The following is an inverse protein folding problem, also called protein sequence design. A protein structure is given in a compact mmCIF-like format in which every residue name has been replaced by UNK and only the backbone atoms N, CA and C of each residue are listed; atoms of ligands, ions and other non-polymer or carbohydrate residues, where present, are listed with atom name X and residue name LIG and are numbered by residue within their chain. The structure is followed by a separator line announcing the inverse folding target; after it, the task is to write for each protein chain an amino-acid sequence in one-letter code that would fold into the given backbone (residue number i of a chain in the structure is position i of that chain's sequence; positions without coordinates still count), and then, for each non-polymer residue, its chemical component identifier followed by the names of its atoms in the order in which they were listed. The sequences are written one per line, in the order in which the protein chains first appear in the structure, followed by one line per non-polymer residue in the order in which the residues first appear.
data_IF_087639731312
#
_entry.id   IF_087639731312
#
_cell.length_a   1.000
_cell.length_b   1.000
_cell.length_c   1.000
_cell.angle_alpha   90.00
_cell.angle_beta   90.00
_cell.angle_gamma   90.00
#
_symmetry.space_group_name_H-M   'P 1'
#
loop_
_entity.id
_entity.type
_entity.pdbx_description
1 polymer ?
#
# COMPACT_ATOMS: atom_id res chain seq x y z
N UNK A 1 -18.77 16.39 -11.26
CA UNK A 1 -18.89 15.80 -10.15
C UNK A 1 -17.45 16.44 -9.72
N UNK A 2 -17.64 16.43 -8.33
CA UNK A 2 -16.54 16.62 -7.36
C UNK A 2 -15.89 15.78 -6.70
N UNK A 3 -14.51 15.11 -7.47
CA UNK A 3 -13.91 14.13 -6.77
C UNK A 3 -13.42 14.03 -5.36
N UNK A 4 -13.16 13.32 -4.71
CA UNK A 4 -12.93 13.01 -3.19
C UNK A 4 -11.56 14.82 -3.46
N UNK A 5 -11.73 15.27 -2.27
CA UNK A 5 -10.79 16.34 -1.67
C UNK A 5 -9.60 16.03 -1.38
N UNK A 6 -8.75 15.67 -2.04
CA UNK A 6 -7.07 15.29 -0.89
C UNK A 6 -6.87 16.13 0.39
N UNK A 7 -7.56 17.52 0.09
CA UNK A 7 -7.25 18.43 1.19
C UNK A 7 -7.28 17.88 2.63
N UNK A 8 -9.01 17.45 2.32
CA UNK A 8 -9.25 16.61 4.02
C UNK A 8 -8.83 15.68 4.36
N UNK A 9 -8.26 14.63 3.20
CA UNK A 9 -7.43 13.97 3.61
C UNK A 9 -6.32 13.64 4.75
N UNK A 10 -5.59 14.63 3.79
CA UNK A 10 -3.99 15.15 4.42
C UNK A 10 -4.41 15.70 5.53
N UNK A 11 -5.41 17.08 5.78
CA UNK A 11 -5.41 17.73 6.99
C UNK A 11 -5.86 16.56 8.05
N UNK A 12 -7.02 15.60 7.83
CA UNK A 12 -6.85 14.56 8.27
C UNK A 12 -5.69 13.52 9.64
N UNK A 13 -5.09 13.43 8.30
CA UNK A 13 -3.78 13.02 8.46
C UNK A 13 -2.94 13.33 9.85
N UNK A 14 -2.92 14.70 9.78
CA UNK A 14 -1.82 16.28 10.47
C UNK A 14 -2.44 16.10 11.50
N UNK A 15 -3.97 16.53 11.47
CA UNK A 15 -4.52 16.61 12.83
C UNK A 15 -5.19 15.46 13.81
N UNK A 16 -5.50 14.75 12.94
CA UNK A 16 -5.93 13.18 14.15
C UNK A 16 -4.97 11.78 13.50
N UNK A 17 -3.36 11.80 13.99
CA UNK A 17 -2.65 10.76 13.65
C UNK A 17 -2.83 9.58 14.23
N UNK A 18 -3.34 9.58 15.46
CA UNK A 18 -3.90 8.11 16.17
C UNK A 18 -5.04 7.81 15.42
N UNK A 19 -6.00 8.53 15.13
CA UNK A 19 -7.02 8.20 14.42
C UNK A 19 -6.96 7.86 12.99
N UNK A 20 -6.04 8.75 12.09
CA UNK A 20 -5.43 7.73 11.10
C UNK A 20 -4.70 6.58 10.94
N UNK A 21 -3.85 6.63 12.00
CA UNK A 21 -2.97 5.32 12.16
C UNK A 21 -4.09 3.89 12.72
N UNK A 22 -5.09 4.32 13.05
CA UNK A 22 -6.42 3.04 13.16
C UNK A 22 -6.65 2.83 12.26
N UNK A 23 -7.58 4.10 11.58
CA UNK A 23 -8.05 3.95 10.28
C UNK A 23 -7.32 3.20 9.14
N UNK A 24 -6.00 3.79 9.08
CA UNK A 24 -5.15 2.81 8.22
C UNK A 24 -4.68 1.46 8.58
N UNK A 25 -4.81 1.24 9.57
CA UNK A 25 -4.92 -0.01 10.02
C UNK A 25 -5.73 -1.27 9.87
N UNK A 26 -6.90 -0.42 9.94
CA UNK A 26 -8.15 -1.22 9.39
C UNK A 26 -8.55 -1.69 7.88
N UNK A 27 -7.67 -0.93 6.95
CA UNK A 27 -7.76 -0.65 5.83
C UNK A 27 -6.50 -1.85 5.07
N UNK A 28 -5.54 -1.72 5.97
CA UNK A 28 -4.41 -2.59 5.74
C UNK A 28 -4.55 -4.27 6.08
N UNK A 29 -5.37 -3.98 6.93
CA UNK A 29 -6.12 -5.63 7.47
C UNK A 29 -7.08 -6.37 6.43
N UNK A 30 -7.99 -4.92 5.63
CA UNK A 30 -8.57 -5.41 5.06
C UNK A 30 -8.22 -6.00 4.03
N UNK A 31 -7.02 -5.00 3.48
CA UNK A 31 -6.44 -5.26 1.84
C UNK A 31 -5.68 -6.60 2.37
N UNK A 32 -5.04 -7.02 3.30
CA UNK A 32 -4.16 -8.02 3.25
C UNK A 32 -5.21 -9.37 3.09
N UNK A 33 -6.71 -9.27 4.03
CA UNK A 33 -7.37 -10.55 3.59
C UNK A 33 -7.99 -10.60 2.41
N UNK A 34 -7.64 -9.82 1.57
CA UNK A 34 -8.39 -9.65 0.06
C UNK A 34 -7.29 -10.32 -1.14
N UNK A 35 -6.34 -9.01 -0.63
CA UNK A 35 -4.79 -10.14 -1.69
C UNK A 35 -4.72 -11.88 -1.41
N UNK A 36 -4.90 -12.30 -0.17
CA UNK A 36 -4.86 -13.24 0.30
C UNK A 36 -5.96 -14.08 -0.18
N UNK A 37 -6.99 -14.42 -0.14
CA UNK A 37 -8.13 -14.51 -0.91
C UNK A 37 -8.00 -14.60 -2.21
N UNK A 38 -7.65 -13.40 -2.81
CA UNK A 38 -7.27 -13.55 -4.59
C UNK A 38 -6.58 -14.69 -5.06
N UNK A 39 -5.42 -14.82 -4.15
CA UNK A 39 -4.56 -15.56 -4.47
C UNK A 39 -4.70 -17.02 -4.04
N UNK A 40 -5.58 -17.54 -2.88
CA UNK A 40 -6.14 -18.72 -2.63
C UNK A 40 -7.29 -18.78 -3.85
N UNK A 41 -7.85 -17.99 -4.44
CA UNK A 41 -8.92 -18.10 -5.84
C UNK A 41 -8.20 -18.54 -7.05
N UNK A 42 -6.92 -18.79 -7.26
CA UNK A 42 -5.73 -18.68 -8.27
C UNK A 42 -5.26 -17.53 -9.10
N UNK A 43 -5.35 -16.15 -8.81
CA UNK A 43 -4.71 -15.74 -8.61
C UNK A 43 -2.95 -15.60 -8.77
N UNK A 44 -2.18 -15.43 -10.03
CA UNK A 44 -0.48 -15.71 -9.99
C UNK A 44 0.25 -14.75 -9.85
N UNK A 45 -0.34 -14.00 -9.44
CA UNK A 45 -0.16 -12.15 -9.27
C UNK A 45 -0.95 -11.33 -8.93
N UNK A 46 -0.32 -10.51 -8.12
CA UNK A 46 -1.29 -9.41 -7.43
C UNK A 46 -1.04 -7.83 -7.30
N UNK A 47 -0.90 -6.89 -7.69
CA UNK A 47 -0.97 -5.48 -7.11
C UNK A 47 -1.50 -4.62 -6.29
N UNK A 48 -0.62 -3.80 -5.65
CA UNK A 48 -1.21 -3.02 -4.45
C UNK A 48 -1.74 -1.78 -5.45
N UNK A 49 -2.50 -0.61 -5.95
CA UNK A 49 -2.33 0.36 -6.20
C UNK A 49 -2.56 1.40 -5.58
N UNK A 50 -1.83 2.31 -5.35
CA UNK A 50 -2.15 3.67 -4.35
C UNK A 50 -1.94 4.63 -5.39
N UNK A 51 -3.04 5.40 -5.50
CA UNK A 51 -3.80 6.72 -6.61
C UNK A 51 -3.28 8.06 -6.22
N UNK A 52 -2.84 8.47 -4.91
CA UNK A 52 -3.21 9.44 -3.93
C UNK A 52 -1.21 9.69 -3.03
N UNK A 53 -0.90 8.55 -3.30
CA UNK A 53 0.68 8.45 -2.99
C UNK A 53 1.55 9.70 -3.17
N UNK A 54 1.33 10.84 -4.57
CA UNK A 54 1.68 11.85 -5.13
C UNK A 54 1.08 12.86 -4.02
N UNK A 55 0.33 12.71 -3.60
CA UNK A 55 -1.05 14.23 -3.39
C UNK A 55 -0.21 14.13 -1.75
N UNK A 56 0.43 13.32 -1.30
CA UNK A 56 0.53 13.58 0.67
C UNK A 56 2.01 13.96 0.41
N UNK A 57 2.55 14.04 -0.41
CA UNK A 57 4.48 14.60 -0.59
C UNK A 57 5.20 13.32 0.99
N UNK A 58 6.59 13.32 0.54
CA UNK A 58 7.39 12.94 1.01
C UNK A 58 7.31 12.13 2.32
N UNK A 59 7.17 13.34 2.87
CA UNK A 59 6.74 13.42 5.10
C UNK A 59 5.66 12.53 4.97
N UNK A 60 4.85 12.96 4.56
CA UNK A 60 3.08 12.50 4.99
C UNK A 60 3.49 10.72 4.20
N UNK A 61 4.04 10.75 2.98
CA UNK A 61 4.13 9.29 2.56
C UNK A 61 4.75 8.18 3.18
N UNK A 62 5.86 8.82 4.06
CA UNK A 62 7.09 8.31 4.66
C UNK A 62 6.56 7.78 6.25
N UNK A 63 5.73 8.63 6.37
CA UNK A 63 5.10 8.69 7.83
C UNK A 63 3.86 7.87 8.15
N UNK A 64 2.92 8.08 6.65
CA UNK A 64 1.79 6.90 7.54
C UNK A 64 1.30 5.56 6.09
N UNK A 65 1.82 5.73 5.22
CA UNK A 65 1.78 5.30 4.16
C UNK A 65 2.66 3.82 3.95
N UNK A 66 4.27 4.32 3.47
CA UNK A 66 4.96 3.35 3.40
C UNK A 66 5.25 2.38 4.24
N UNK A 67 4.82 2.48 5.44
CA UNK A 67 4.84 1.29 6.36
C UNK A 67 3.57 0.92 6.32
N UNK A 68 2.36 1.25 6.26
CA UNK A 68 1.20 0.26 6.17
C UNK A 68 1.73 -0.39 4.56
N UNK A 69 1.88 -0.09 3.50
CA UNK A 69 2.47 -0.53 2.07
C UNK A 69 3.52 -2.07 2.80
N UNK A 70 4.50 -1.74 3.25
CA UNK A 70 5.85 -2.71 3.88
C UNK A 70 4.87 -3.96 4.83
N UNK A 71 3.76 -3.30 5.97
CA UNK A 71 3.21 -4.43 6.77
C UNK A 71 1.83 -5.17 5.80
N UNK A 72 1.40 -4.75 4.88
CA UNK A 72 0.28 -5.51 4.03
C UNK A 72 1.34 -6.38 2.92
N UNK A 73 2.45 -6.54 2.24
CA UNK A 73 3.90 -7.50 1.94
C UNK A 73 3.74 -8.32 2.59
N UNK A 74 4.46 -7.97 4.15
CA UNK A 74 4.60 -8.82 4.99
C UNK A 74 3.86 -9.66 5.75
N UNK A 75 2.54 -9.11 6.22
CA UNK A 75 1.16 -9.81 6.06
C UNK A 75 0.65 -10.81 5.01
N UNK A 76 0.77 -10.68 4.02
CA UNK A 76 0.25 -11.46 2.67
C UNK A 76 1.31 -12.59 2.73
N UNK A 77 2.38 -12.37 2.66
CA UNK A 77 3.48 -13.64 2.55
C UNK A 77 3.60 -14.54 4.23
N UNK A 78 3.11 -13.62 5.08
CA UNK A 78 2.83 -14.63 6.50
C UNK A 78 1.83 -15.46 6.50
N UNK A 79 0.17 -14.71 6.20
CA UNK A 79 -0.53 -15.38 5.65
C UNK A 79 -0.86 -16.54 5.01
N UNK A 80 -0.18 -16.86 3.57
CA UNK A 80 0.51 -17.63 2.76
C UNK A 80 0.87 -18.50 3.25
N UNK A 81 1.97 -18.65 3.85
CA UNK A 81 2.98 -19.61 4.74
C UNK A 81 2.30 -20.21 5.64
N UNK A 82 1.65 -19.45 6.62
CA UNK A 82 0.78 -20.44 7.61
C UNK A 82 -0.25 -21.41 6.98
N UNK A 83 -0.90 -21.44 5.77
CA UNK A 83 -2.07 -21.45 4.85
C UNK A 83 -1.00 -23.22 4.11
N UNK A 84 0.78 -22.75 4.06
CA UNK A 84 1.42 -23.95 3.56
C UNK A 84 0.63 -23.56 2.10
N UNK A 85 0.58 -21.90 1.29
CA UNK A 85 0.06 -21.91 0.03
C UNK A 85 1.67 -21.13 -0.34
N UNK A 86 2.05 -21.26 -1.50
CA UNK A 86 3.26 -20.58 -2.28
C UNK A 86 2.64 -19.11 -3.12
N UNK A 87 3.92 -18.51 -2.04
CA UNK A 87 3.89 -16.69 -2.69
C UNK A 87 3.50 -16.61 -4.13
N UNK A 88 2.94 -15.40 -4.11
CA UNK A 88 3.20 -14.88 -5.89
C UNK A 88 3.56 -13.54 -5.58
N UNK A 89 3.66 -13.27 -7.23
CA UNK A 89 5.26 -12.06 -7.16
C UNK A 89 3.50 -11.47 -6.54
N UNK A 90 4.13 -10.27 -6.09
CA UNK A 90 3.48 -9.07 -5.64
C UNK A 90 3.96 -8.06 -6.19
N UNK A 91 2.84 -6.75 -6.48
CA UNK A 91 3.45 -5.72 -7.72
C UNK A 91 3.02 -4.46 -6.43
N UNK A 92 3.54 -3.46 -6.49
CA UNK A 92 3.04 -2.52 -5.71
C UNK A 92 3.07 -1.24 -6.49
N UNK A 93 2.53 -0.25 -6.88
CA UNK A 93 2.24 0.94 -8.01
C UNK A 93 1.57 2.19 -7.25
N UNK A 94 2.62 2.91 -6.83
CA UNK A 94 2.35 4.32 -6.06
C UNK A 94 2.69 5.75 -7.35
N UNK A 95 1.36 6.23 -7.19
CA UNK A 95 1.17 7.54 -8.63
C UNK A 95 1.77 8.32 -7.93
N UNK A 96 3.08 8.84 -9.01
CA UNK A 96 3.45 10.23 -8.46
C UNK A 96 4.18 10.04 -7.57
N UNK A 97 4.84 9.26 -7.52
CA UNK A 97 5.55 9.09 -5.33
C UNK A 97 7.19 8.80 -6.33
N UNK A 98 7.55 9.43 -7.31
CA UNK A 98 8.90 9.74 -7.68
C UNK A 98 9.42 9.59 -6.61
N UNK A 99 9.72 10.05 -5.85
CA UNK A 99 10.50 10.23 -4.23
C UNK A 99 10.69 8.82 -3.63
N UNK A 100 9.69 8.24 -3.80
CA UNK A 100 9.61 7.05 -2.46
C UNK A 100 10.00 5.43 -3.53
N UNK A 101 10.39 5.59 -4.69
CA UNK A 101 10.78 4.35 -5.77
C UNK A 101 11.87 3.31 -4.98
N UNK A 102 13.07 4.34 -3.88
CA UNK A 102 13.87 3.37 -3.80
C UNK A 102 13.02 2.88 -2.17
N UNK A 103 12.78 3.59 -1.21
CA UNK A 103 11.80 2.91 0.00
C UNK A 103 10.90 1.97 -0.77
N UNK A 104 10.48 1.84 -1.24
CA UNK A 104 9.77 0.80 -2.42
C UNK A 104 10.30 -0.43 -2.84
N UNK A 105 11.41 -0.18 -3.25
CA UNK A 105 12.47 -1.18 -3.62
C UNK A 105 12.75 -2.13 -2.68
N UNK A 106 12.66 -1.26 -1.20
CA UNK A 106 12.93 -2.16 0.06
C UNK A 106 11.95 -2.55 0.50
N UNK A 107 10.47 -2.55 0.38
CA UNK A 107 9.51 -2.58 0.84
C UNK A 107 8.73 -3.71 1.12
N UNK A 108 9.50 -4.79 0.53
CA UNK A 108 8.87 -6.01 0.87
C UNK A 108 7.96 -6.61 -0.94
N UNK A 109 7.62 -5.96 -1.91
CA UNK A 109 7.40 -6.17 -2.72
C UNK A 109 8.04 -6.83 -4.05
N UNK A 110 7.55 -7.24 -4.71
CA UNK A 110 8.85 -8.19 -5.87
C UNK A 110 9.16 -7.12 -7.18
N UNK A 111 8.24 -6.62 -7.30
CA UNK A 111 7.93 -5.36 -8.38
C UNK A 111 7.45 -4.03 -7.82
N UNK A 112 8.44 -2.82 -8.81
CA UNK A 112 7.81 -2.08 -7.95
C UNK A 112 7.14 -1.13 -9.52
N UNK A 113 6.41 -0.70 -9.66
CA UNK A 113 5.46 -0.14 -11.07
C UNK A 113 6.29 1.33 -10.85
N UNK A 114 6.50 1.83 -11.77
CA UNK A 114 6.58 3.17 -12.59
C UNK A 114 5.42 3.91 -13.34
N UNK A 115 5.34 5.18 -12.97
CA UNK A 115 4.20 6.06 -14.16
C UNK A 115 5.50 6.63 -14.53
N UNK A 116 5.07 7.40 -16.06
CA UNK A 116 5.48 7.85 -17.37
C UNK A 116 6.14 9.39 -16.83
N UNK A 117 6.09 9.88 -15.51
CA UNK A 117 7.33 11.09 -15.03
C UNK A 117 8.14 10.71 -14.91
N UNK A 118 8.52 9.67 -14.65
CA UNK A 118 9.84 9.12 -13.56
C UNK A 118 10.84 9.78 -14.14
#
# INVERSE_FOLDING_TARGET
SAGPNPNKARRFLVEHPEASHQLLGMLKDAVTRHLVHQIKAGAQIVQVFDSFAGELGPSLFSKFELPILRQIAKGVKEQLKEMNIDPVPMVVFAKDAHFAIEELSKSGYDVVGLDWCT
#
